data_IF_807914601506
#
_entry.id   IF_807914601506
#
_cell.length_a   1.000
_cell.length_b   1.000
_cell.length_c   1.000
_cell.angle_alpha   90.00
_cell.angle_beta   90.00
_cell.angle_gamma   90.00
#
_symmetry.space_group_name_H-M   'P 1'
#
loop_
_entity.id
_entity.type
_entity.pdbx_description
1 polymer ?
#
# COMPACT_ATOMS: atom_id res chain seq x y z
N UNK A 1 -12.81 0.52 0.71
CA UNK A 1 -12.66 1.78 1.24
C UNK A 1 -14.06 2.36 1.30
N UNK A 2 -14.12 3.29 2.56
CA UNK A 2 -15.27 3.96 2.64
C UNK A 2 -14.90 5.70 2.25
N UNK A 3 -15.32 6.52 2.14
CA UNK A 3 -14.99 7.50 1.94
C UNK A 3 -15.00 8.47 3.41
N UNK A 4 -15.41 7.86 4.48
CA UNK A 4 -15.05 8.62 5.88
C UNK A 4 -15.52 8.06 6.45
N UNK A 5 -15.09 7.55 8.13
CA UNK A 5 -15.29 6.87 8.81
C UNK A 5 -16.75 6.76 9.58
N UNK A 6 -16.71 5.46 9.42
CA UNK A 6 -18.19 4.95 9.99
C UNK A 6 -19.31 4.71 8.66
N UNK A 7 -18.54 5.53 7.17
CA UNK A 7 -19.21 5.36 6.15
C UNK A 7 -19.39 3.85 5.25
N UNK A 8 -20.71 4.25 4.08
CA UNK A 8 -20.64 2.81 3.76
C UNK A 8 -19.41 1.90 3.47
N UNK A 9 -19.42 0.97 2.89
CA UNK A 9 -18.10 0.06 2.03
C UNK A 9 -18.80 0.45 0.45
N UNK A 10 -17.35 0.85 -0.02
CA UNK A 10 -17.66 1.02 -1.45
C UNK A 10 -16.45 0.05 -2.21
N UNK A 11 -16.80 -0.17 -3.80
CA UNK A 11 -15.77 -0.74 -4.46
C UNK A 11 -15.05 1.11 -4.87
N UNK A 12 -13.44 1.28 -4.43
CA UNK A 12 -13.18 2.52 -4.93
C UNK A 12 -12.13 1.88 -6.03
N UNK A 13 -12.01 3.39 -7.03
CA UNK A 13 -11.01 3.06 -8.38
C UNK A 13 -10.12 4.03 -7.77
N UNK A 14 -8.93 3.43 -7.45
CA UNK A 14 -7.39 3.65 -7.05
C UNK A 14 -6.72 4.45 -8.48
N UNK A 15 -6.33 5.50 -8.25
CA UNK A 15 -5.46 6.27 -9.62
C UNK A 15 -4.27 5.76 -9.85
N UNK A 16 -4.01 6.15 -11.06
CA UNK A 16 -3.11 5.68 -11.50
C UNK A 16 -1.47 6.24 -10.62
N UNK A 17 -0.17 5.40 -9.95
CA UNK A 17 0.66 6.05 -8.97
C UNK A 17 0.95 7.18 -9.44
N UNK A 18 1.66 8.03 -8.90
CA UNK A 18 2.49 9.08 -9.09
C UNK A 18 4.00 8.81 -9.43
N UNK A 19 4.66 9.72 -10.59
CA UNK A 19 5.64 9.36 -11.33
C UNK A 19 7.14 9.59 -10.23
N UNK A 20 6.81 10.67 -8.78
CA UNK A 20 7.49 10.76 -7.96
C UNK A 20 7.63 9.81 -6.69
N UNK A 21 7.17 8.66 -7.27
CA UNK A 21 6.62 7.48 -6.14
C UNK A 21 7.37 6.59 -6.06
N UNK A 22 7.47 5.41 -5.31
CA UNK A 22 8.04 3.88 -4.98
C UNK A 22 7.10 3.24 -6.38
N UNK A 23 5.66 3.53 -6.26
CA UNK A 23 5.11 2.65 -7.21
C UNK A 23 5.02 2.83 -8.47
N UNK A 24 5.40 4.54 -8.81
CA UNK A 24 5.92 4.92 -9.85
C UNK A 24 6.59 4.56 -10.67
N UNK A 25 7.69 4.46 -10.12
CA UNK A 25 9.25 3.59 -10.40
C UNK A 25 9.40 2.10 -10.80
N UNK A 26 8.01 1.44 -10.05
CA UNK A 26 7.80 0.09 -10.17
C UNK A 26 7.22 -0.38 -11.17
N UNK A 27 5.76 0.84 -11.95
CA UNK A 27 4.80 0.42 -13.25
C UNK A 27 6.30 0.96 -14.04
N UNK A 28 7.40 2.09 -14.07
CA UNK A 28 8.11 2.21 -14.94
C UNK A 28 9.21 1.49 -15.05
N UNK A 29 9.45 0.03 -14.40
CA UNK A 29 9.87 -1.27 -14.34
C UNK A 29 9.27 -1.98 -15.90
N UNK A 30 7.95 -1.66 -16.15
CA UNK A 30 7.14 -2.63 -16.93
C UNK A 30 6.92 -3.66 -16.74
N UNK A 31 7.10 -4.56 -15.33
CA UNK A 31 7.30 -5.80 -14.52
C UNK A 31 5.90 -6.01 -14.22
N UNK A 32 4.42 -6.73 -14.53
CA UNK A 32 3.54 -6.22 -14.09
C UNK A 32 3.34 -6.59 -12.14
N UNK A 33 4.26 -7.59 -12.33
CA UNK A 33 4.67 -8.19 -10.70
C UNK A 33 5.65 -8.56 -10.52
N UNK A 34 6.24 -8.39 -9.27
CA UNK A 34 7.62 -8.55 -8.93
C UNK A 34 7.73 -8.79 -7.18
N UNK A 35 8.49 -9.46 -6.92
CA UNK A 35 8.78 -9.29 -5.64
C UNK A 35 10.52 -8.96 -5.27
N UNK A 36 10.80 -7.86 -4.57
CA UNK A 36 11.92 -7.20 -4.44
C UNK A 36 12.39 -7.45 -3.22
N UNK A 37 13.64 -7.58 -2.66
CA UNK A 37 14.17 -7.58 -1.28
C UNK A 37 14.93 -6.71 -1.24
N UNK A 38 14.62 -5.67 -0.08
CA UNK A 38 15.19 -4.38 0.42
C UNK A 38 15.78 -4.37 1.57
N UNK A 39 15.50 -5.72 2.06
CA UNK A 39 16.25 -5.47 3.60
C UNK A 39 17.96 -6.10 3.48
N UNK A 40 19.11 -6.44 4.27
CA UNK A 40 20.41 -6.96 4.34
C UNK A 40 20.70 -7.90 3.52
N UNK A 41 19.79 -9.30 2.78
CA UNK A 41 20.39 -10.03 2.19
C UNK A 41 20.21 -9.35 0.40
N UNK A 42 20.06 -7.70 0.07
CA UNK A 42 19.94 -7.20 -1.25
C UNK A 42 21.62 -6.46 -0.90
N UNK A 43 21.86 -6.42 -2.34
CA UNK A 43 23.17 -5.80 -2.55
C UNK A 43 23.24 -4.34 -1.87
N UNK A 44 24.61 -3.73 -1.24
CA UNK A 44 24.36 -2.36 -0.87
C UNK A 44 23.83 -1.28 -1.73
N UNK A 45 24.45 -1.17 -3.15
CA UNK A 45 23.81 -0.23 -4.07
C UNK A 45 22.57 -0.04 -4.18
N UNK A 46 21.76 -1.45 -4.45
CA UNK A 46 20.47 -0.82 -4.28
C UNK A 46 19.70 -0.57 -3.13
N UNK A 47 20.34 -1.42 -1.53
CA UNK A 47 20.07 -0.63 -0.73
C UNK A 47 19.70 0.51 -0.50
N UNK A 48 21.23 1.35 -1.15
CA UNK A 48 21.27 2.88 -0.71
C UNK A 48 20.22 3.62 -1.75
N UNK A 49 19.82 2.97 -3.10
CA UNK A 49 19.13 3.30 -3.44
C UNK A 49 17.80 3.56 -3.34
N UNK A 50 17.45 2.68 -2.68
CA UNK A 50 16.04 2.15 -2.22
C UNK A 50 16.05 3.24 -0.61
N UNK A 51 16.76 3.43 -0.51
CA UNK A 51 16.98 4.33 0.59
C UNK A 51 16.83 6.10 0.64
N UNK A 52 16.94 6.29 -0.96
CA UNK A 52 16.21 7.82 -0.87
C UNK A 52 14.60 8.15 -0.74
N UNK A 53 14.81 8.70 -0.47
CA UNK A 53 13.40 9.36 0.14
C UNK A 53 12.65 9.68 -1.19
N UNK A 54 11.65 8.70 -1.14
CA UNK A 54 10.57 8.88 -2.23
C UNK A 54 9.14 9.14 -1.68
N UNK A 55 8.47 9.22 -2.25
CA UNK A 55 6.67 9.54 -2.11
C UNK A 55 6.32 7.53 -2.02
N UNK A 56 5.42 7.18 -0.67
CA UNK A 56 5.18 5.47 -0.79
C UNK A 56 3.44 5.99 -0.75
N UNK A 57 2.73 5.27 -1.40
CA UNK A 57 1.30 5.16 -1.50
C UNK A 57 0.76 4.40 -0.05
N UNK A 58 -0.06 4.79 0.85
CA UNK A 58 -1.04 3.66 2.08
C UNK A 58 -2.44 4.20 2.00
N UNK A 59 -2.75 3.26 1.33
CA UNK A 59 -4.47 3.45 1.58
C UNK A 59 -5.26 1.83 2.09
N UNK A 60 -6.02 2.92 3.69
CA UNK A 60 -6.17 1.67 4.32
C UNK A 60 -8.04 1.64 4.23
N UNK A 61 -8.55 1.72 5.41
CA UNK A 61 -9.86 1.67 5.36
C UNK A 61 -10.78 2.52 4.56
N UNK A 62 -10.01 3.94 4.67
CA UNK A 62 -10.73 5.25 4.07
C UNK A 62 -9.74 5.64 2.51
N UNK A 63 -10.34 5.42 1.73
CA UNK A 63 -9.62 6.54 0.43
C UNK A 63 -10.63 7.57 -0.40
N UNK A 64 -9.54 8.87 -0.29
CA UNK A 64 -10.12 10.22 -0.42
C UNK A 64 -9.14 10.31 -2.08
N UNK A 65 -9.80 10.00 -3.18
CA UNK A 65 -8.91 10.05 -4.68
C UNK A 65 -8.97 11.70 -4.79
N UNK A 66 -9.70 12.54 -4.43
CA UNK A 66 -9.50 13.83 -4.81
C UNK A 66 -8.63 14.29 -3.72
N UNK A 67 -7.88 13.69 -3.01
CA UNK A 67 -6.72 14.19 -2.01
C UNK A 67 -6.21 13.43 -1.55
N UNK A 68 -5.43 12.70 -2.60
CA UNK A 68 -4.59 11.52 -2.75
C UNK A 68 -3.36 11.77 -2.16
N UNK A 69 -2.76 12.55 -2.96
CA UNK A 69 -1.59 13.44 -2.23
C UNK A 69 -1.20 13.66 -1.28
N UNK A 70 -2.38 14.64 -0.17
CA UNK A 70 -1.70 14.69 0.99
C UNK A 70 -2.72 14.00 2.08
N UNK A 71 -3.68 12.99 1.60
CA UNK A 71 -3.97 12.06 2.60
C UNK A 71 -3.56 10.24 2.26
N UNK A 72 -3.28 10.22 1.19
CA UNK A 72 -2.69 8.58 1.20
C UNK A 72 -1.05 8.72 0.83
N UNK A 73 -0.38 9.76 0.73
CA UNK A 73 1.34 9.74 0.27
C UNK A 73 2.05 10.01 1.20
N UNK A 74 3.16 9.30 1.51
CA UNK A 74 3.72 9.85 2.76
C UNK A 74 5.48 9.41 2.15
N UNK A 75 6.05 10.01 3.08
CA UNK A 75 7.63 10.11 2.48
C UNK A 75 7.98 9.01 3.18
N UNK A 76 8.97 7.94 2.35
CA UNK A 76 9.34 6.60 2.66
C UNK A 76 10.39 6.16 1.99
N UNK A 77 11.33 5.51 2.98
CA UNK A 77 12.83 5.11 2.71
C UNK A 77 13.03 3.52 2.72
N UNK A 78 12.65 2.94 1.56
CA UNK A 78 11.96 1.44 1.33
C UNK A 78 12.84 0.54 2.06
N UNK A 79 14.50 0.24 1.75
CA UNK A 79 15.21 -0.33 2.14
C UNK A 79 15.60 0.05 3.75
N UNK A 80 15.12 1.07 4.50
CA UNK A 80 15.54 0.98 6.02
C UNK A 80 13.75 1.20 6.64
N UNK A 81 12.75 0.71 5.90
CA UNK A 81 10.81 0.58 6.72
C UNK A 81 11.16 -0.76 6.55
N UNK A 82 11.47 -1.22 5.34
CA UNK A 82 10.36 -2.72 4.83
C UNK A 82 11.87 -3.39 4.59
N UNK A 83 11.60 -5.17 4.95
CA UNK A 83 12.32 -5.96 4.23
C UNK A 83 12.37 -6.32 3.35
N UNK A 84 10.69 -6.43 2.49
CA UNK A 84 11.04 -6.16 1.10
C UNK A 84 9.39 -5.46 0.64
N UNK A 85 9.59 -5.66 -0.68
CA UNK A 85 8.20 -4.96 -1.47
C UNK A 85 7.81 -5.81 -2.58
N UNK A 86 6.79 -5.96 -2.76
CA UNK A 86 5.53 -7.03 -3.34
C UNK A 86 5.06 -5.74 -4.01
N UNK A 87 5.08 -5.97 -5.72
CA UNK A 87 4.50 -5.15 -6.25
C UNK A 87 3.53 -5.79 -7.21
N UNK A 88 2.43 -5.18 -7.30
CA UNK A 88 1.17 -5.65 -8.18
C UNK A 88 0.59 -4.46 -9.35
N UNK A 89 1.10 -3.98 -10.75
CA UNK A 89 0.60 -3.30 -11.38
C UNK A 89 -1.35 -3.17 -11.72
N UNK A 90 -1.92 -4.42 -11.74
CA UNK A 90 -3.10 -4.36 -11.44
C UNK A 90 -3.56 -4.53 -10.27
N UNK A 91 -4.42 -4.68 -9.11
CA UNK A 91 -5.32 -5.14 -8.33
C UNK A 91 -7.01 -5.38 -8.44
N UNK A 92 -7.70 -5.47 -8.28
CA UNK A 92 -8.97 -6.18 -8.03
C UNK A 92 -9.25 -5.48 -6.62
N UNK A 93 -10.96 -5.21 -6.50
CA UNK A 93 -11.82 -5.13 -5.32
C UNK A 93 -11.33 -6.57 -4.28
N UNK A 94 -11.26 -6.72 -3.40
CA UNK A 94 -11.38 -7.92 -2.55
C UNK A 94 -12.84 -8.67 -2.49
N UNK A 95 -13.37 -9.53 -2.96
CA UNK A 95 -14.57 -9.81 -2.65
C UNK A 95 -15.10 -10.41 -1.17
N UNK A 96 -16.13 -9.88 -0.54
CA UNK A 96 -16.21 -10.24 0.92
C UNK A 96 -16.92 -11.80 1.07
N UNK A 97 -16.25 -12.33 1.21
CA UNK A 97 -17.29 -13.50 1.82
C UNK A 97 -18.14 -13.38 2.58
N UNK A 98 -19.56 -14.00 2.89
CA UNK A 98 -20.39 -14.00 3.53
C UNK A 98 -19.83 -14.63 5.08
N UNK A 99 -20.02 -13.23 5.73
CA UNK A 99 -19.76 -13.49 7.57
C UNK A 99 -20.59 -14.43 7.96
N UNK A 100 -20.84 -15.56 8.47
CA UNK A 100 -21.82 -16.31 9.42
C UNK A 100 -21.17 -15.31 10.19
N UNK A 101 -21.50 -14.59 11.32
CA UNK A 101 -21.84 -13.72 12.49
C UNK A 101 -22.33 -14.74 13.50
N UNK A 102 -22.09 -16.12 13.93
CA UNK A 102 -22.12 -16.68 15.10
C UNK A 102 -20.33 -16.09 15.93
N UNK A 103 -20.77 -15.06 16.62
CA UNK A 103 -20.14 -15.08 17.49
C UNK A 103 -20.01 -13.44 17.92
N UNK A 104 -19.69 -12.59 19.14
CA UNK A 104 -19.38 -11.65 19.50
C UNK A 104 -18.12 -11.18 19.20
N UNK A 105 -18.11 -10.41 18.27
CA UNK A 105 -17.03 -9.67 17.34
C UNK A 105 -15.41 -9.21 18.17
N UNK A 106 -14.81 -10.25 17.36
CA UNK A 106 -12.86 -10.58 17.58
C UNK A 106 -12.29 -9.50 17.88
N UNK A 107 -12.64 -8.66 18.78
CA UNK A 107 -11.52 -7.49 19.14
C UNK A 107 -10.11 -7.92 19.69
N UNK A 108 -9.61 -8.94 18.88
CA UNK A 108 -8.08 -9.31 19.11
C UNK A 108 -7.46 -8.49 18.15
N UNK A 109 -5.80 -7.82 18.35
CA UNK A 109 -5.28 -7.70 19.90
C UNK A 109 -5.56 -6.11 20.26
N UNK A 110 -6.47 -5.86 20.79
CA UNK A 110 -6.28 -4.44 21.18
C UNK A 110 -5.92 -4.86 22.83
N UNK A 111 -4.15 -3.55 22.76
CA UNK A 111 -3.34 -4.53 24.43
C UNK A 111 -4.30 -2.85 25.07
N UNK A 112 -4.80 -3.32 26.22
CA UNK A 112 -5.27 -2.32 27.17
C UNK A 112 -3.52 -2.02 28.03
#
# INVERSE_FOLDING_TARGET
AASDWNGPMEIKRVLPARDDSYEGSSRDAGIPAFFLETGPGQKKHVRDALAEPLLERAIGVIYRPETELLSHYFQAELSRQFDAWIWFEETGAVAARPVYAEGPDETYPFGV
#
